data_IF_685160732159
#
_entry.id   IF_685160732159
#
_cell.length_a   1.000
_cell.length_b   1.000
_cell.length_c   1.000
_cell.angle_alpha   90.00
_cell.angle_beta   90.00
_cell.angle_gamma   90.00
#
_symmetry.space_group_name_H-M   'P 1'
#
loop_
_entity.id
_entity.type
_entity.pdbx_description
1 polymer ?
#
# COMPACT_ATOMS: atom_id res chain seq x y z
N UNK A 1 -7.89 8.21 -53.82
CA UNK A 1 -8.48 7.22 -53.10
C UNK A 1 -7.24 6.59 -53.05
N UNK A 2 -6.11 6.17 -51.83
CA UNK A 2 -5.24 5.41 -52.14
C UNK A 2 -5.22 4.49 -51.06
N UNK A 3 -4.94 3.16 -51.23
CA UNK A 3 -5.18 1.91 -50.09
C UNK A 3 -4.40 2.00 -49.27
N UNK A 4 -4.64 2.15 -47.68
CA UNK A 4 -3.78 1.80 -46.40
C UNK A 4 -3.23 0.43 -46.54
N UNK A 5 -1.73 -0.43 -46.36
CA UNK A 5 -1.60 -1.05 -46.87
C UNK A 5 -1.18 -1.52 -44.89
N UNK A 6 -1.74 -3.01 -44.38
CA UNK A 6 -1.04 -3.77 -43.00
C UNK A 6 -2.58 -4.27 -42.34
N UNK A 7 -3.28 -4.76 -43.03
CA UNK A 7 -4.03 -5.71 -42.04
C UNK A 7 -2.97 -6.91 -41.01
N UNK A 8 -3.12 -6.37 -39.67
CA UNK A 8 -2.94 -6.95 -38.90
C UNK A 8 -3.93 -8.38 -38.38
N UNK A 9 -3.64 -9.21 -38.66
CA UNK A 9 -4.55 -10.62 -38.48
C UNK A 9 -3.75 -11.21 -37.02
N UNK A 10 -4.35 -10.58 -35.85
CA UNK A 10 -4.88 -10.62 -34.49
C UNK A 10 -6.65 -11.13 -34.34
N UNK A 11 -6.63 -12.48 -34.02
CA UNK A 11 -8.36 -12.30 -33.61
C UNK A 11 -8.55 -11.14 -32.41
N UNK A 12 -8.77 -10.29 -33.00
CA UNK A 12 -9.63 -9.35 -31.43
C UNK A 12 -10.88 -9.96 -31.33
N UNK A 13 -11.07 -10.02 -30.19
CA UNK A 13 -12.75 -10.30 -30.08
C UNK A 13 -13.69 -9.22 -29.82
N UNK A 14 -15.14 -9.46 -29.97
CA UNK A 14 -16.34 -8.26 -30.22
C UNK A 14 -15.78 -7.52 -29.72
N UNK A 15 -16.04 -7.44 -28.36
CA UNK A 15 -15.63 -6.29 -27.07
C UNK A 15 -14.09 -5.13 -27.35
N UNK A 16 -13.20 -5.83 -28.15
CA UNK A 16 -12.41 -5.29 -28.20
C UNK A 16 -12.32 -4.28 -29.64
N UNK A 17 -13.18 -5.17 -30.55
CA UNK A 17 -13.56 -4.01 -31.63
C UNK A 17 -14.46 -3.27 -31.25
N UNK A 18 -15.54 -3.47 -30.09
CA UNK A 18 -16.65 -1.92 -29.82
C UNK A 18 -15.34 -1.37 -28.77
N UNK A 19 -14.61 -1.55 -28.26
CA UNK A 19 -13.63 -0.49 -27.24
C UNK A 19 -13.22 0.22 -28.30
N UNK A 20 -12.28 -0.17 -29.17
CA UNK A 20 -11.39 0.03 -30.18
C UNK A 20 -12.28 1.34 -31.30
N UNK A 21 -13.47 1.04 -31.58
CA UNK A 21 -14.36 1.70 -32.28
C UNK A 21 -15.00 2.89 -31.57
N UNK A 22 -15.52 2.85 -30.50
CA UNK A 22 -15.72 3.92 -29.29
C UNK A 22 -14.66 4.88 -29.05
N UNK A 23 -13.54 4.33 -28.86
CA UNK A 23 -11.98 4.88 -28.57
C UNK A 23 -11.29 5.65 -29.61
N UNK A 24 -11.80 5.72 -30.55
CA UNK A 24 -11.01 6.14 -31.92
C UNK A 24 -12.15 6.85 -32.58
N UNK A 25 -13.49 6.72 -32.30
CA UNK A 25 -14.84 7.72 -32.77
C UNK A 25 -15.20 8.79 -31.66
N UNK A 26 -15.26 8.87 -30.42
CA UNK A 26 -15.52 9.38 -29.29
C UNK A 26 -14.82 10.49 -28.64
N UNK A 27 -12.93 9.57 -28.77
CA UNK A 27 -12.21 10.54 -27.82
C UNK A 27 -11.66 11.92 -28.65
N UNK A 28 -11.60 11.91 -29.64
CA UNK A 28 -11.39 13.40 -30.36
C UNK A 28 -11.97 14.18 -29.68
N UNK A 29 -13.46 14.37 -30.33
CA UNK A 29 -13.99 15.51 -29.95
C UNK A 29 -14.20 15.76 -28.38
N UNK A 30 -13.75 14.56 -27.60
CA UNK A 30 -13.64 14.71 -25.92
C UNK A 30 -12.40 15.79 -25.31
N UNK A 31 -11.36 15.02 -26.08
CA UNK A 31 -10.21 15.53 -25.70
C UNK A 31 -9.79 16.59 -26.22
N UNK A 32 -10.57 17.38 -27.58
CA UNK A 32 -10.35 18.86 -27.93
C UNK A 32 -11.24 19.49 -26.92
N UNK A 33 -12.66 19.17 -26.49
CA UNK A 33 -12.77 19.76 -25.20
C UNK A 33 -12.48 20.18 -24.26
N UNK A 34 -11.95 18.94 -23.74
CA UNK A 34 -10.99 18.86 -22.20
C UNK A 34 -9.96 19.74 -22.24
N UNK A 35 -9.04 20.05 -23.02
CA UNK A 35 -7.73 20.73 -22.87
C UNK A 35 -7.91 21.74 -24.37
N UNK A 36 -8.60 22.32 -24.83
CA UNK A 36 -9.12 23.13 -25.35
C UNK A 36 -7.80 23.70 -26.85
N UNK A 37 -7.98 22.49 -27.22
CA UNK A 37 -6.36 22.20 -28.59
C UNK A 37 -7.43 21.43 -29.77
N UNK A 38 -7.59 21.73 -30.62
CA UNK A 38 -7.55 20.86 -31.36
C UNK A 38 -6.63 20.01 -31.99
N UNK A 39 -5.43 19.93 -31.74
CA UNK A 39 -4.56 18.64 -31.78
C UNK A 39 -4.45 18.34 -30.86
N UNK A 40 -4.95 16.85 -30.77
CA UNK A 40 -4.56 15.51 -30.11
C UNK A 40 -4.30 15.07 -30.40
N UNK A 41 -3.37 14.80 -31.39
CA UNK A 41 -2.96 13.74 -32.14
C UNK A 41 -1.99 12.94 -31.34
N UNK A 42 -1.29 13.58 -30.59
CA UNK A 42 -0.03 12.60 -29.86
C UNK A 42 -0.41 11.80 -29.12
N UNK A 43 -1.78 12.76 -27.93
CA UNK A 43 -2.58 11.70 -26.78
C UNK A 43 -3.90 10.86 -27.85
N UNK A 44 -4.14 10.80 -28.55
CA UNK A 44 -4.76 9.48 -29.17
C UNK A 44 -3.58 8.88 -29.90
N UNK A 45 -2.53 9.02 -29.84
CA UNK A 45 -1.77 7.88 -30.23
C UNK A 45 -1.16 7.16 -29.27
N UNK A 46 -0.18 7.59 -27.59
CA UNK A 46 -0.45 7.58 -27.00
C UNK A 46 -1.16 6.25 -26.37
N UNK A 47 -2.91 6.55 -26.23
CA UNK A 47 -3.99 5.80 -25.96
C UNK A 47 -3.76 4.93 -26.65
N UNK A 48 -3.41 5.02 -28.29
CA UNK A 48 -3.66 3.61 -28.92
C UNK A 48 -2.32 2.89 -28.61
N UNK A 49 -1.60 3.24 -28.19
CA UNK A 49 -0.15 2.66 -27.68
C UNK A 49 -0.19 1.76 -26.27
N UNK A 50 -1.17 2.31 -25.42
CA UNK A 50 -1.02 1.91 -24.52
C UNK A 50 -2.57 1.05 -24.33
N UNK A 51 -3.49 1.05 -24.97
CA UNK A 51 -4.68 0.46 -25.63
C UNK A 51 -4.05 -1.26 -25.81
N UNK A 52 -2.84 -1.07 -26.79
CA UNK A 52 -2.32 -2.08 -27.42
C UNK A 52 -1.48 -2.66 -26.92
N UNK A 53 -0.50 -2.03 -25.44
CA UNK A 53 0.34 -2.90 -24.73
C UNK A 53 -0.58 -3.45 -24.10
N UNK A 54 -1.69 -2.59 -23.67
CA UNK A 54 -2.79 -3.66 -22.60
C UNK A 54 -3.93 -4.58 -22.95
N UNK A 55 -3.59 -4.77 -23.69
CA UNK A 55 -4.58 -5.90 -25.16
C UNK A 55 -3.12 -7.40 -25.42
N UNK A 56 -1.97 -7.05 -25.08
CA UNK A 56 -0.82 -7.73 -25.29
C UNK A 56 -0.60 -8.72 -24.08
N UNK A 57 -0.83 -8.16 -22.93
CA UNK A 57 -0.97 -8.87 -21.49
C UNK A 57 -1.98 -9.43 -21.02
N UNK A 58 -2.00 -10.53 -20.91
CA UNK A 58 -3.30 -11.44 -20.35
C UNK A 58 -3.93 -10.74 -18.95
N UNK A 59 -5.31 -10.21 -19.07
CA UNK A 59 -5.44 -9.81 -17.80
C UNK A 59 -5.53 -11.15 -16.64
N UNK A 60 -4.87 -10.97 -15.42
CA UNK A 60 -4.77 -11.50 -14.76
C UNK A 60 -6.13 -11.43 -13.45
N UNK A 61 -6.16 -12.86 -13.45
CA UNK A 61 -7.85 -13.17 -12.44
C UNK A 61 -6.79 -12.82 -10.94
N UNK A 62 -7.51 -12.75 -9.95
CA UNK A 62 -7.27 -12.46 -8.31
C UNK A 62 -6.71 -13.70 -8.32
N UNK A 63 -7.62 -14.89 -8.28
CA UNK A 63 -6.49 -16.01 -8.06
C UNK A 63 -5.53 -16.06 -8.26
N UNK A 64 -5.38 -15.69 -9.74
CA UNK A 64 -3.63 -16.22 -10.41
C UNK A 64 -2.71 -15.50 -9.47
N UNK A 65 -2.78 -13.85 -9.13
CA UNK A 65 -1.63 -13.41 -8.20
C UNK A 65 -1.74 -13.83 -6.93
N UNK A 66 -2.13 -15.17 -6.41
CA UNK A 66 -1.77 -15.74 -5.32
C UNK A 66 -0.77 -17.07 -5.56
N UNK A 67 -1.47 -17.55 -6.86
CA UNK A 67 -0.59 -18.75 -7.56
C UNK A 67 0.74 -18.69 -8.34
N UNK A 68 0.63 -17.13 -9.31
CA UNK A 68 2.19 -16.96 -9.76
C UNK A 68 2.96 -16.56 -9.10
N UNK A 69 4.12 -17.28 -9.06
CA UNK A 69 5.61 -16.86 -8.21
C UNK A 69 6.11 -15.30 -8.21
N UNK A 70 5.90 -14.65 -9.49
CA UNK A 70 6.14 -13.41 -9.70
C UNK A 70 5.01 -12.28 -9.15
N UNK A 71 3.73 -12.90 -8.97
CA UNK A 71 2.53 -11.78 -8.77
C UNK A 71 2.98 -12.01 -6.98
N UNK A 72 3.70 -13.38 -6.56
CA UNK A 72 3.22 -13.39 -5.02
C UNK A 72 3.76 -12.51 -4.46
N UNK A 73 5.16 -11.90 -4.45
CA UNK A 73 5.91 -11.24 -3.77
C UNK A 73 5.11 -9.97 -4.07
N UNK A 74 4.84 -9.09 -5.08
CA UNK A 74 4.16 -8.14 -4.99
C UNK A 74 3.04 -7.65 -4.16
N UNK A 75 2.15 -9.06 -4.37
CA UNK A 75 0.75 -8.95 -3.88
C UNK A 75 0.70 -9.12 -2.40
N UNK A 76 1.73 -9.87 -1.91
CA UNK A 76 1.99 -9.86 -0.23
C UNK A 76 2.56 -8.67 -0.15
N UNK A 77 3.35 -7.92 -0.38
CA UNK A 77 3.74 -6.20 -0.44
C UNK A 77 2.51 -5.58 -0.31
N UNK A 78 1.55 -5.57 -1.17
CA UNK A 78 0.57 -4.69 -1.57
C UNK A 78 -0.37 -5.03 -0.20
N UNK A 79 -0.94 -5.88 0.30
CA UNK A 79 -1.88 -6.31 1.05
C UNK A 79 -0.77 -6.09 2.47
N UNK A 80 0.15 -6.38 2.81
CA UNK A 80 1.11 -5.18 3.77
C UNK A 80 1.20 -4.15 4.50
N UNK A 81 1.21 -3.29 2.99
CA UNK A 81 1.31 -2.04 2.75
C UNK A 81 -0.22 -1.51 3.80
N UNK A 82 -1.45 -2.06 3.02
CA UNK A 82 -3.01 -1.60 2.98
C UNK A 82 -3.16 -2.05 4.81
N UNK A 83 -2.38 -2.87 5.23
CA UNK A 83 -2.68 -3.16 6.46
C UNK A 83 -1.67 -2.34 7.49
N UNK A 84 -0.54 -1.84 7.11
CA UNK A 84 0.33 -1.07 7.89
C UNK A 84 -0.48 0.04 7.89
N UNK A 85 -1.26 0.86 6.87
CA UNK A 85 -2.31 2.09 7.00
C UNK A 85 -3.16 2.24 8.02
N UNK A 86 -4.32 1.06 7.64
CA UNK A 86 -5.12 0.83 8.87
C UNK A 86 -5.12 0.21 10.45
N UNK A 87 -3.72 -0.43 9.89
CA UNK A 87 -3.40 -1.04 11.78
C UNK A 87 -3.09 -0.07 12.17
N UNK A 88 -2.28 0.83 11.67
CA UNK A 88 -1.16 2.19 12.26
C UNK A 88 -2.12 2.33 13.26
N UNK A 89 -3.81 2.62 13.30
CA UNK A 89 -4.30 3.25 14.39
C UNK A 89 -5.06 4.34 14.05
N UNK A 90 -4.97 4.75 12.93
CA UNK A 90 -5.32 6.06 12.49
C UNK A 90 -6.83 6.67 12.09
N UNK A 91 -7.45 5.23 12.00
CA UNK A 91 -8.91 5.50 12.09
C UNK A 91 -9.23 5.51 13.62
N UNK A 92 -8.43 4.69 14.67
CA UNK A 92 -8.96 4.99 15.90
C UNK A 92 -8.79 6.59 16.59
N UNK A 93 -7.77 7.03 15.68
CA UNK A 93 -7.49 8.43 16.26
C UNK A 93 -8.19 9.29 15.15
N UNK A 94 -9.04 9.17 14.67
CA UNK A 94 -9.95 10.05 14.01
C UNK A 94 -11.79 9.67 14.74
N UNK A 95 -12.16 8.63 14.55
CA UNK A 95 -13.33 8.42 15.36
C UNK A 95 -13.21 8.15 16.69
N UNK A 96 -12.21 8.35 17.24
CA UNK A 96 -12.27 8.08 18.65
C UNK A 96 -11.94 9.65 19.67
N UNK A 97 -11.31 10.75 18.35
CA UNK A 97 -10.07 11.77 19.21
C UNK A 97 -11.07 12.70 19.94
N UNK A 98 -12.28 13.47 19.61
CA UNK A 98 -13.15 13.82 20.52
C UNK A 98 -13.03 13.16 21.84
N UNK A 99 -13.24 12.05 22.20
CA UNK A 99 -13.15 11.35 23.56
C UNK A 99 -12.15 11.27 24.10
N UNK A 100 -11.25 10.73 23.40
CA UNK A 100 -9.40 10.50 23.39
C UNK A 100 -8.99 12.17 24.29
N UNK A 101 -9.79 13.64 23.72
CA UNK A 101 -9.47 15.20 23.58
C UNK A 101 -10.21 15.58 25.10
N UNK A 102 -11.23 14.89 25.37
CA UNK A 102 -12.07 14.88 26.10
C UNK A 102 -11.48 14.24 27.69
N UNK A 103 -11.27 13.18 27.48
CA UNK A 103 -10.91 12.23 28.94
C UNK A 103 -9.17 12.66 29.14
N UNK A 104 -8.50 14.11 27.65
CA UNK A 104 -7.81 14.56 28.30
C UNK A 104 -7.68 15.80 29.02
N UNK A 105 -8.74 16.40 29.15
CA UNK A 105 -9.29 17.51 29.65
C UNK A 105 -9.65 19.01 28.51
N UNK A 106 -9.82 18.81 27.44
CA UNK A 106 -9.93 19.11 26.27
C UNK A 106 -10.74 19.78 26.55
N UNK A 107 -11.24 20.93 26.75
CA UNK A 107 -12.75 21.97 27.74
C UNK A 107 -13.68 21.86 26.13
N UNK A 108 -12.67 21.77 24.65
CA UNK A 108 -13.81 21.94 23.63
C UNK A 108 -12.56 21.14 22.58
N UNK A 109 -13.21 19.48 22.67
CA UNK A 109 -12.63 18.76 21.70
C UNK A 109 -12.83 18.49 20.82
N UNK A 110 -14.14 19.06 19.64
CA UNK A 110 -14.03 19.41 18.47
C UNK A 110 -13.13 20.64 17.56
N UNK A 111 -12.62 21.39 18.56
CA UNK A 111 -11.59 21.76 17.83
C UNK A 111 -10.16 21.52 17.66
N UNK A 112 -9.83 20.69 18.39
CA UNK A 112 -8.58 19.86 18.36
C UNK A 112 -8.54 18.75 17.08
N UNK A 113 -9.91 18.32 16.98
CA UNK A 113 -10.54 17.59 15.92
C UNK A 113 -10.59 18.53 14.62
N UNK A 114 -10.97 19.17 14.62
CA UNK A 114 -10.42 20.14 13.34
C UNK A 114 -9.03 20.65 12.92
N UNK A 115 -8.70 20.61 14.14
CA UNK A 115 -6.73 20.80 14.02
C UNK A 115 -6.49 19.68 13.20
N UNK A 116 -6.41 18.73 13.87
CA UNK A 116 -6.26 17.27 13.17
C UNK A 116 -6.37 17.55 11.56
N UNK A 117 -7.77 17.78 11.52
CA UNK A 117 -7.95 17.76 9.89
C UNK A 117 -6.84 18.70 9.20
N UNK A 118 -6.66 20.28 9.90
CA UNK A 118 -6.01 20.69 9.01
C UNK A 118 -4.57 20.64 8.82
N UNK A 119 -3.89 19.86 10.23
CA UNK A 119 -2.46 19.57 9.91
C UNK A 119 -2.93 17.84 9.15
N UNK A 120 -3.90 17.00 9.27
CA UNK A 120 -3.73 15.95 8.00
C UNK A 120 -3.50 16.75 6.54
N UNK A 121 -4.53 17.60 5.93
CA UNK A 121 -4.58 18.69 5.00
C UNK A 121 -3.41 18.92 4.79
N UNK A 122 -2.42 19.71 5.48
CA UNK A 122 -0.95 20.28 5.68
C UNK A 122 -0.15 19.08 4.76
N UNK A 123 -0.29 18.36 5.99
CA UNK A 123 0.83 17.02 5.36
C UNK A 123 0.94 16.23 4.49
N UNK A 124 -0.40 16.15 4.05
CA UNK A 124 -0.34 15.62 2.78
C UNK A 124 0.10 16.19 1.47
N UNK A 125 -0.72 17.87 1.66
CA UNK A 125 0.30 18.18 0.53
C UNK A 125 1.63 18.62 0.73
N UNK A 126 2.29 18.61 2.06
CA UNK A 126 3.56 18.21 1.98
C UNK A 126 3.98 16.62 1.31
N UNK A 127 3.23 15.82 1.58
CA UNK A 127 3.90 14.25 1.24
C UNK A 127 3.86 14.65 -0.55
N UNK A 128 2.89 15.19 -1.32
CA UNK A 128 2.72 15.63 -2.62
C UNK A 128 4.10 15.59 -2.84
N UNK A 129 4.88 16.77 -2.59
CA UNK A 129 6.43 17.45 -2.83
C UNK A 129 7.47 16.25 -2.62
N UNK A 130 7.16 15.50 -1.35
CA UNK A 130 8.19 14.60 -0.72
C UNK A 130 8.63 13.75 -1.23
N UNK A 131 7.08 12.84 -2.70
CA UNK A 131 7.23 11.66 -2.42
C UNK A 131 8.31 11.21 -3.43
N UNK A 132 8.16 12.31 -4.81
CA UNK A 132 8.98 12.24 -5.65
C UNK A 132 10.47 12.80 -5.11
N UNK A 133 10.94 13.36 -4.43
CA UNK A 133 12.57 13.48 -3.88
C UNK A 133 13.00 12.57 -3.23
N UNK A 134 12.32 11.97 -1.88
CA UNK A 134 12.43 11.17 -0.86
C UNK A 134 12.48 9.72 -1.02
N UNK A 135 11.85 9.03 -2.17
CA UNK A 135 11.26 8.00 -2.21
C UNK A 135 10.39 7.33 -1.54
N UNK A 136 9.72 6.48 -1.90
CA UNK A 136 8.50 5.78 -1.51
C UNK A 136 8.56 4.66 -0.27
N UNK A 137 9.60 4.09 -0.51
CA UNK A 137 9.76 3.34 0.88
C UNK A 137 10.30 4.50 2.31
N UNK A 138 11.41 5.24 1.81
CA UNK A 138 11.74 6.24 2.68
C UNK A 138 11.13 7.09 3.59
N UNK A 139 9.48 7.58 2.85
CA UNK A 139 8.70 8.24 3.42
C UNK A 139 7.93 7.51 4.12
N UNK A 140 7.37 6.09 3.77
CA UNK A 140 6.76 5.17 4.77
C UNK A 140 7.34 4.91 5.83
N UNK A 141 8.85 4.65 6.20
CA UNK A 141 9.44 4.02 6.88
C UNK A 141 9.57 5.07 8.01
N UNK A 142 9.52 6.37 7.73
CA UNK A 142 9.95 7.66 8.08
C UNK A 142 8.60 7.63 9.12
N UNK A 143 6.98 7.47 8.04
CA UNK A 143 5.82 7.26 9.10
C UNK A 143 5.56 6.40 9.59
N UNK A 144 5.84 5.50 9.86
CA UNK A 144 5.68 4.10 10.63
C UNK A 144 6.50 4.28 12.02
N UNK A 145 7.63 4.98 11.61
CA UNK A 145 8.56 5.40 12.80
C UNK A 145 8.29 6.60 13.53
N UNK A 146 7.92 7.56 12.83
CA UNK A 146 7.11 8.88 14.14
C UNK A 146 5.85 8.39 14.91
N UNK A 147 4.85 7.66 13.77
CA UNK A 147 3.78 7.12 14.48
C UNK A 147 4.09 6.12 15.59
N UNK A 148 4.91 5.10 15.30
CA UNK A 148 5.43 4.29 16.43
C UNK A 148 6.16 5.07 18.09
N UNK A 149 6.62 6.35 17.72
CA UNK A 149 7.05 7.12 18.66
C UNK A 149 5.70 7.74 19.41
N UNK A 150 4.84 8.51 18.85
CA UNK A 150 3.51 9.14 18.69
C UNK A 150 2.87 7.95 19.60
N UNK A 151 2.39 7.24 19.20
CA UNK A 151 1.82 6.00 20.10
C UNK A 151 2.14 5.69 21.42
N UNK A 152 3.16 5.70 21.46
CA UNK A 152 4.08 5.51 22.57
C UNK A 152 3.75 6.53 23.90
N UNK A 153 4.18 8.15 22.99
CA UNK A 153 4.32 9.24 24.04
C UNK A 153 2.24 9.54 24.25
N UNK A 154 1.39 8.89 23.18
CA UNK A 154 0.03 8.81 24.04
C UNK A 154 -0.43 8.24 25.05
N UNK A 155 0.57 7.06 24.89
CA UNK A 155 0.39 5.86 25.74
C UNK A 155 1.22 6.72 27.60
N UNK A 156 1.58 6.75 27.32
CA UNK A 156 3.16 7.59 28.66
C UNK A 156 2.17 8.59 28.91
N UNK A 157 1.80 9.35 28.38
CA UNK A 157 0.55 11.19 28.42
C UNK A 157 -0.38 10.81 29.17
N UNK A 158 -1.29 9.18 28.54
CA UNK A 158 -2.74 9.22 29.10
C UNK A 158 -2.30 8.46 30.33
N UNK A 159 -1.37 8.00 30.80
CA UNK A 159 -1.10 7.54 32.25
C UNK A 159 -0.32 8.05 32.99
N UNK A 160 0.45 9.12 32.51
CA UNK A 160 0.59 10.24 33.97
C UNK A 160 -0.43 11.33 33.67
N UNK A 161 -1.64 11.80 33.40
CA UNK A 161 -2.18 12.59 32.78
C UNK A 161 -2.83 12.86 34.25
N UNK A 162 -3.51 12.10 35.12
CA UNK A 162 -4.05 11.92 36.69
C UNK A 162 -3.03 12.73 37.57
N UNK A 163 -1.79 12.77 37.15
CA UNK A 163 -0.65 13.42 38.75
C UNK A 163 -0.29 14.52 38.20
N UNK A 164 -0.59 14.86 36.28
CA UNK A 164 0.66 15.37 35.67
C UNK A 164 -0.86 16.86 34.81
N UNK A 165 -1.25 17.64 35.29
CA UNK A 165 -2.08 18.07 34.21
C UNK A 165 -1.60 18.55 32.73
N UNK A 166 -0.38 18.64 32.83
CA UNK A 166 0.57 19.10 31.80
C UNK A 166 0.40 18.01 30.74
N UNK A 167 0.53 17.09 31.14
CA UNK A 167 0.56 15.74 30.05
C UNK A 167 -0.69 15.70 29.11
N UNK A 168 -1.91 16.47 29.43
CA UNK A 168 -2.82 16.57 28.30
C UNK A 168 -2.64 16.97 27.21
N UNK A 169 -1.96 18.54 27.65
CA UNK A 169 -1.49 19.21 25.87
C UNK A 169 -0.08 18.36 25.45
N UNK A 170 0.30 17.20 26.09
CA UNK A 170 1.58 16.31 25.03
C UNK A 170 0.79 15.69 24.37
N UNK A 171 -0.11 14.74 25.35
CA UNK A 171 -0.91 14.02 24.45
C UNK A 171 -1.95 14.51 23.00
N UNK A 172 -2.21 15.55 23.23
CA UNK A 172 -2.97 16.63 21.99
C UNK A 172 -1.89 16.76 21.08
N UNK A 173 -0.86 16.90 21.46
CA UNK A 173 0.51 17.04 20.66
C UNK A 173 1.18 15.85 19.65
N UNK A 174 0.91 14.79 20.34
CA UNK A 174 1.34 13.55 19.98
C UNK A 174 0.60 13.00 19.32
N UNK A 175 -1.25 13.37 18.83
CA UNK A 175 -1.79 12.92 17.91
C UNK A 175 -1.59 13.62 17.10
N UNK A 176 -1.81 15.44 17.05
CA UNK A 176 -1.53 15.87 15.88
C UNK A 176 -0.04 15.49 15.28
N UNK A 177 1.30 15.58 15.57
CA UNK A 177 2.11 14.87 14.81
C UNK A 177 2.41 13.65 14.35
N UNK A 178 0.81 12.97 15.20
CA UNK A 178 0.85 11.28 14.66
C UNK A 178 0.11 10.92 13.21
N UNK A 179 -0.72 12.20 13.42
CA UNK A 179 -1.69 12.40 11.85
C UNK A 179 -0.86 13.05 10.97
N UNK A 180 0.21 13.98 11.17
CA UNK A 180 0.94 14.77 10.12
C UNK A 180 2.02 13.43 9.82
N UNK A 181 2.73 12.59 10.78
CA UNK A 181 3.81 11.06 10.16
C UNK A 181 2.72 10.35 9.42
N UNK A 182 1.73 9.91 9.64
CA UNK A 182 0.48 8.87 8.78
C UNK A 182 0.51 9.46 7.40
N UNK A 183 0.45 11.06 7.25
CA UNK A 183 0.42 12.17 5.64
C UNK A 183 1.49 12.08 5.35
N UNK A 184 2.55 11.88 5.82
CA UNK A 184 3.96 11.83 5.51
C UNK A 184 4.04 10.32 4.47
N UNK A 185 3.68 9.09 4.70
CA UNK A 185 3.93 8.08 4.32
C UNK A 185 2.94 6.74 4.17
N UNK A 186 2.40 6.64 5.73
CA UNK A 186 1.44 5.18 5.53
C UNK A 186 0.22 5.63 4.86
N UNK A 187 -0.15 7.17 4.77
CA UNK A 187 -1.39 7.41 4.08
C UNK A 187 -1.35 7.53 2.71
N UNK A 188 -0.42 8.17 1.66
CA UNK A 188 -0.66 7.84 0.32
C UNK A 188 -0.19 6.83 -0.16
N UNK A 189 0.86 6.53 0.26
CA UNK A 189 1.89 5.58 -0.22
C UNK A 189 1.89 4.15 -0.74
N UNK A 190 1.11 3.27 0.08
CA UNK A 190 0.31 2.18 0.20
C UNK A 190 -0.57 2.65 -1.62
N UNK A 191 -1.74 3.24 -2.04
CA UNK A 191 -1.79 3.40 -2.65
C UNK A 191 -0.84 3.44 -4.47
N UNK A 192 0.22 4.22 -4.37
CA UNK A 192 0.92 4.39 -5.08
C UNK A 192 1.94 3.18 -5.24
N UNK A 193 2.22 2.54 -4.60
CA UNK A 193 3.03 1.30 -4.14
C UNK A 193 2.37 0.28 -5.53
N UNK A 194 0.95 -0.15 -5.07
CA UNK A 194 0.07 -0.99 -5.37
C UNK A 194 -0.01 -0.68 -6.94
N UNK A 195 0.04 0.87 -7.06
CA UNK A 195 0.15 0.52 -8.93
C UNK A 195 1.60 0.76 -9.54
N UNK A 196 2.36 0.94 -8.76
CA UNK A 196 3.75 0.79 -9.53
C UNK A 196 4.56 -0.79 -9.06
N UNK A 197 4.13 -1.25 -8.42
CA UNK A 197 4.45 -2.91 -8.20
C UNK A 197 3.99 -3.99 -9.43
N UNK A 198 2.86 -3.16 -10.39
CA UNK A 198 2.36 -4.16 -11.33
C UNK A 198 2.18 -3.21 -12.48
N UNK A 199 2.57 -4.17 -13.70
CA UNK A 199 1.73 -4.10 -14.98
C UNK A 199 0.50 -3.81 -15.54
N UNK A 200 0.20 -3.05 -16.26
CA UNK A 200 -1.12 -3.23 -16.60
C UNK A 200 -2.23 -4.10 -16.60
N UNK A 201 -1.44 -5.53 -17.09
CA UNK A 201 -2.65 -6.75 -17.05
C UNK A 201 -2.69 -7.20 -15.56
N UNK A 202 -1.92 -7.29 -14.28
CA UNK A 202 -2.66 -7.67 -13.24
C UNK A 202 -2.62 -6.46 -12.60
N UNK A 203 -2.51 -4.75 -12.81
CA UNK A 203 -2.26 -4.13 -11.74
C UNK A 203 -4.20 -4.13 -11.06
N UNK A 204 -5.09 -4.30 -12.02
CA UNK A 204 -6.77 -3.61 -11.97
C UNK A 204 -6.84 -5.19 -10.78
N UNK A 205 -6.65 -6.60 -10.83
CA UNK A 205 -7.13 -7.35 -9.48
C UNK A 205 -6.14 -7.01 -8.68
N UNK A 206 -4.64 -6.42 -8.39
CA UNK A 206 -4.10 -6.51 -7.47
C UNK A 206 -4.31 -5.11 -6.72
N UNK A 207 -5.21 -4.07 -7.10
CA UNK A 207 -5.95 -3.01 -6.49
C UNK A 207 -7.26 -3.31 -6.41
N UNK A 208 -7.88 -4.58 -6.78
CA UNK A 208 -8.96 -4.59 -6.30
C UNK A 208 -8.54 -5.65 -4.66
N UNK A 209 -7.67 -6.40 -4.49
CA UNK A 209 -7.07 -7.10 -3.23
C UNK A 209 -6.96 -6.02 -2.25
N UNK A 210 -6.25 -5.23 -2.83
CA UNK A 210 -5.19 -4.13 -2.25
C UNK A 210 -6.36 -3.18 -1.29
N UNK A 211 -7.54 -3.08 -1.91
CA UNK A 211 -8.85 -2.31 -1.79
C UNK A 211 -9.40 -2.87 -0.59
N UNK A 212 -9.67 -4.50 -0.87
CA UNK A 212 -10.32 -5.11 0.09
C UNK A 212 -9.58 -5.26 1.22
N UNK A 213 -8.45 -5.42 1.18
CA UNK A 213 -7.74 -5.66 2.38
C UNK A 213 -7.59 -4.27 3.57
N UNK A 214 -7.68 -3.53 2.87
CA UNK A 214 -7.99 -1.96 3.39
C UNK A 214 -9.35 -1.81 4.08
N UNK A 215 -10.45 -2.10 3.10
CA UNK A 215 -11.53 -2.30 3.61
C UNK A 215 -11.75 -2.69 4.83
N UNK A 216 -11.73 -4.51 4.80
CA UNK A 216 -11.18 -5.53 5.86
C UNK A 216 -10.29 -5.30 7.08
N UNK A 217 -9.11 -4.13 6.64
CA UNK A 217 -8.60 -4.27 8.33
C UNK A 217 -8.89 -2.60 8.76
N UNK A 218 -9.64 -2.03 7.84
CA UNK A 218 -10.89 -0.68 8.92
C UNK A 218 -11.92 -0.75 9.56
N UNK A 219 -12.61 -2.06 8.79
CA UNK A 219 -13.68 -2.92 9.68
C UNK A 219 -12.92 -3.61 10.80
N UNK A 220 -12.54 -4.00 11.24
CA UNK A 220 -11.36 -4.49 11.59
C UNK A 220 -11.03 -4.08 13.17
N UNK A 221 -10.57 -2.66 13.00
CA UNK A 221 -10.02 -1.73 13.70
C UNK A 221 -11.52 -0.91 14.25
N UNK A 222 -12.50 -0.83 13.53
CA UNK A 222 -13.68 -0.06 13.76
C UNK A 222 -14.86 -1.02 14.83
N UNK A 223 -14.47 -2.03 14.57
CA UNK A 223 -15.16 -3.31 15.47
C UNK A 223 -14.45 -3.35 16.54
N UNK A 224 -13.29 -3.93 16.54
CA UNK A 224 -12.37 -4.02 17.62
C UNK A 224 -11.95 -3.21 18.56
N UNK A 225 -11.35 -1.92 18.27
CA UNK A 225 -11.01 -0.85 19.08
C UNK A 225 -12.16 -0.47 20.45
N UNK A 226 -12.72 -0.80 20.12
CA UNK A 226 -14.37 0.08 21.33
C UNK A 226 -13.79 -0.74 22.33
N UNK A 227 -13.77 -2.54 22.06
CA UNK A 227 -13.93 -3.26 23.09
C UNK A 227 -12.14 -3.36 23.50
N UNK A 228 -11.47 -3.39 22.59
CA UNK A 228 -9.97 -3.42 23.21
C UNK A 228 -9.65 -1.80 24.47
N UNK A 229 -10.23 -1.26 24.04
CA UNK A 229 -10.05 0.42 24.70
C UNK A 229 -10.38 0.46 25.95
N UNK A 230 -12.05 -0.23 26.31
CA UNK A 230 -12.30 -0.86 27.53
C UNK A 230 -11.37 -1.69 28.59
N UNK A 231 -10.56 -2.61 27.84
CA UNK A 231 -9.81 -3.60 28.71
C UNK A 231 -8.73 -3.36 28.73
N UNK A 232 -7.81 -2.24 28.16
CA UNK A 232 -6.84 -1.54 27.98
C UNK A 232 -6.56 -0.57 28.40
N UNK A 233 -7.43 0.00 28.30
CA UNK A 233 -7.47 1.41 28.70
C UNK A 233 -5.98 2.14 28.05
N UNK A 234 -5.24 3.27 28.06
CA UNK A 234 -4.30 4.05 27.71
C UNK A 234 -3.39 2.76 27.05
N UNK A 235 -3.29 1.55 27.72
CA UNK A 235 -2.51 0.77 26.46
C UNK A 235 -2.95 0.38 25.34
N UNK A 236 -3.90 0.54 25.03
CA UNK A 236 -4.81 -0.11 23.55
C UNK A 236 -3.52 0.59 22.60
N UNK A 237 -2.76 2.15 22.62
CA UNK A 237 -1.84 2.35 21.56
C UNK A 237 -0.78 1.45 21.43
N UNK A 238 -0.33 1.07 22.81
CA UNK A 238 0.98 -0.59 22.48
C UNK A 238 0.67 -1.25 21.23
N UNK A 239 -0.46 -1.56 21.56
CA UNK A 239 -0.66 -2.47 20.17
C UNK A 239 -0.50 -1.86 18.74
N UNK A 240 -0.40 -0.59 18.96
CA UNK A 240 -0.85 0.37 17.59
C UNK A 240 0.69 0.17 17.85
N UNK A 241 1.71 -0.01 18.59
CA UNK A 241 2.88 0.82 17.99
C UNK A 241 3.94 -0.80 17.79
N UNK A 242 3.48 -1.73 18.39
CA UNK A 242 4.25 -2.97 18.06
C UNK A 242 3.36 -3.57 16.33
N UNK A 243 2.25 -3.09 16.35
CA UNK A 243 2.41 -2.88 14.61
C UNK A 243 3.32 -2.20 13.85
N UNK A 244 3.31 -0.84 14.04
CA UNK A 244 3.83 -0.04 13.72
C UNK A 244 5.71 -0.11 13.27
N UNK A 245 5.84 -0.88 13.95
CA UNK A 245 7.09 -1.75 14.25
C UNK A 245 7.60 -2.78 13.29
N UNK A 246 6.26 -3.75 13.44
CA UNK A 246 6.37 -4.74 12.65
C UNK A 246 6.64 -4.99 11.21
N UNK A 247 5.26 -3.47 10.90
CA UNK A 247 5.42 -3.12 9.50
C UNK A 247 6.28 -1.78 9.09
N UNK A 248 7.08 -1.51 10.11
CA UNK A 248 8.48 -0.56 9.64
C UNK A 248 9.58 -2.05 9.52
N UNK A 249 10.07 -2.63 10.03
CA UNK A 249 10.37 -3.48 9.45
C UNK A 249 10.26 -4.51 8.63
N UNK A 250 8.74 -4.81 8.33
CA UNK A 250 8.61 -5.50 7.01
C UNK A 250 9.28 -4.64 5.69
N UNK A 251 8.55 -3.45 5.76
CA UNK A 251 9.23 -2.03 4.83
C UNK A 251 10.55 -2.29 4.60
N UNK A 252 11.12 -2.21 5.74
CA UNK A 252 12.77 -2.27 5.63
C UNK A 252 13.50 -3.51 4.82
N UNK A 253 12.78 -4.53 5.16
CA UNK A 253 13.61 -5.86 4.13
C UNK A 253 12.77 -6.28 3.59
N UNK A 254 11.37 -6.13 2.65
CA UNK A 254 10.57 -6.35 1.77
C UNK A 254 10.42 -5.73 0.48
N UNK A 255 9.79 -4.58 1.17
CA UNK A 255 9.59 -3.63 0.16
C UNK A 255 10.79 -2.89 -0.29
N UNK A 256 10.42 -3.20 -2.04
CA UNK A 256 11.45 -2.13 -2.89
C UNK A 256 11.56 -0.74 -3.03
N UNK A 257 12.46 0.02 -3.25
CA UNK A 257 12.43 1.24 -3.81
C UNK A 257 11.39 1.19 -5.67
N UNK A 258 10.46 2.29 -5.21
CA UNK A 258 9.86 2.30 -6.83
C UNK A 258 10.38 3.46 -7.30
N UNK A 259 10.71 4.35 -6.77
CA UNK A 259 11.16 5.48 -7.59
C UNK A 259 12.01 5.92 -8.82
N UNK A 260 11.69 6.05 -9.80
CA UNK A 260 12.36 6.81 -10.43
C UNK A 260 12.76 5.27 -11.43
N UNK A 261 11.82 4.12 -11.20
CA UNK A 261 12.33 2.69 -12.02
C UNK A 261 10.87 2.44 -13.10
N UNK A 262 11.79 1.57 -14.04
CA UNK A 262 9.87 1.48 -15.10
C UNK A 262 9.36 0.05 -14.36
N UNK A 263 7.78 -0.09 -14.83
CA UNK A 263 7.66 -1.00 -14.59
C UNK A 263 7.88 -2.66 -14.76
N UNK A 264 9.06 -2.55 -16.56
CA UNK A 264 9.40 -3.99 -16.30
C UNK A 264 10.67 -3.85 -15.97
N UNK A 265 11.57 -3.05 -14.95
CA UNK A 265 12.50 -3.26 -13.94
C UNK A 265 12.27 -3.82 -13.10
N UNK A 266 10.93 -3.69 -12.42
CA UNK A 266 10.49 -3.58 -10.75
C UNK A 266 10.03 -5.39 -11.21
N UNK A 267 9.36 -5.24 -12.17
CA UNK A 267 8.77 -6.66 -13.05
C UNK A 267 10.14 -7.79 -12.56
N UNK A 268 10.86 -7.33 -13.64
CA UNK A 268 12.09 -8.29 -13.46
C UNK A 268 12.70 -8.53 -12.05
N UNK A 269 13.17 -7.78 -11.49
CA UNK A 269 13.30 -7.64 -10.26
C UNK A 269 12.68 -8.58 -9.66
N UNK A 270 11.43 -8.55 -9.59
CA UNK A 270 10.59 -9.41 -8.80
C UNK A 270 10.66 -10.96 -9.63
N UNK A 271 10.81 -11.38 -11.06
CA UNK A 271 10.87 -12.33 -11.58
C UNK A 271 12.65 -13.21 -10.86
N UNK A 272 13.48 -12.38 -11.49
CA UNK A 272 14.89 -12.51 -10.49
C UNK A 272 14.80 -13.45 -9.25
N UNK A 273 14.38 -12.38 -8.48
CA UNK A 273 13.92 -13.11 -7.00
C UNK A 273 13.67 -14.29 -7.12
N UNK A 274 12.63 -14.40 -7.72
CA UNK A 274 11.60 -15.99 -7.51
C UNK A 274 12.69 -17.30 -7.99
N UNK A 275 13.39 -16.70 -9.52
CA UNK A 275 14.03 -17.83 -9.85
C UNK A 275 15.15 -18.23 -8.82
N UNK A 276 15.60 -17.16 -8.25
CA UNK A 276 16.77 -17.64 -6.73
C UNK A 276 16.06 -18.36 -5.65
N UNK A 277 15.00 -17.86 -5.22
CA UNK A 277 13.78 -18.84 -4.57
C UNK A 277 13.14 -20.17 -4.69
N UNK A 278 13.39 -20.43 -6.13
CA UNK A 278 13.07 -21.73 -6.64
C UNK A 278 14.33 -22.52 -6.97
N UNK A 279 15.81 -22.45 -7.20
CA UNK A 279 16.76 -22.88 -7.04
C UNK A 279 17.14 -22.88 -5.72
N UNK A 280 17.25 -22.37 -4.66
CA UNK A 280 17.39 -22.41 -3.27
C UNK A 280 16.47 -23.61 -2.67
N UNK A 281 15.62 -23.53 -3.04
CA UNK A 281 14.42 -24.35 -2.59
C UNK A 281 15.07 -25.81 -3.36
N UNK A 282 15.05 -25.90 -4.68
CA UNK A 282 15.09 -27.41 -4.63
C UNK A 282 17.09 -27.70 -4.46
N UNK A 283 17.93 -26.99 -4.27
CA UNK A 283 19.01 -27.25 -3.39
C UNK A 283 18.77 -27.78 -1.61
N UNK A 284 18.21 -27.25 -1.29
CA UNK A 284 17.92 -27.93 -0.10
C UNK A 284 16.63 -29.11 0.08
N UNK A 285 16.06 -29.66 -0.73
CA UNK A 285 15.15 -30.48 -0.89
C UNK A 285 16.61 -31.59 -1.50
N UNK A 286 17.29 -31.50 -2.23
CA UNK A 286 18.58 -32.55 -3.05
C UNK A 286 18.99 -32.55 -1.44
N UNK A 287 19.65 -31.99 -0.83
CA UNK A 287 20.85 -31.87 0.18
C UNK A 287 19.75 -32.89 1.65
N UNK A 288 18.39 -32.76 1.66
CA UNK A 288 18.17 -33.26 2.96
C UNK A 288 17.56 -35.18 2.18
N UNK A 289 17.33 -35.21 1.42
CA UNK A 289 17.17 -36.21 0.53
C UNK A 289 18.74 -36.97 0.39
N UNK A 290 19.74 -36.39 0.35
CA UNK A 290 20.80 -37.14 0.72
C UNK A 290 21.47 -37.52 1.73
N UNK A 291 20.82 -37.78 2.66
CA UNK A 291 21.17 -37.80 4.28
C UNK A 291 20.79 -39.63 4.09
N UNK A 292 21.39 -39.80 4.06
CA UNK A 292 20.80 -41.80 4.24
C UNK A 292 20.91 -42.06 5.75
N UNK A 293 20.29 -43.69 5.92
CA UNK A 293 19.87 -43.76 7.37
C UNK A 293 21.10 -44.13 7.91
N UNK A 294 21.15 -44.36 9.28
CA UNK A 294 22.68 -44.87 9.83
C UNK A 294 22.51 -46.70 9.16
N UNK A 295 23.70 -47.05 8.47
CA UNK A 295 23.60 -48.56 9.00
C UNK A 295 23.87 -48.88 9.93
N UNK A 296 22.46 -49.57 9.99
CA UNK A 296 22.92 -50.51 11.39
C UNK A 296 23.90 -51.45 11.02
N UNK A 297 24.57 -51.94 12.16
CA UNK A 297 25.77 -52.94 11.99
C UNK A 297 25.28 -53.86 13.37
N UNK A 298 24.83 -55.11 11.93
CA UNK A 298 24.89 -56.13 12.23
C UNK A 298 25.59 -57.25 12.81
N UNK A 299 26.13 -57.28 14.64
CA UNK A 299 26.93 -57.84 15.20
C UNK A 299 26.62 -59.01 14.80
N UNK A 300 26.98 -60.13 14.72
CA UNK A 300 27.42 -61.39 14.50
C UNK A 300 28.23 -61.78 16.17
N UNK A 301 27.48 -62.30 16.68
CA UNK A 301 28.28 -63.47 17.61
C UNK A 301 27.43 -64.67 17.53
#
# INVERSE_FOLDING_TARGET
MRPFPGCFTGRMNLGQHIVFILSSFFFSPVLQRLWGTQDVSQDIQEMKDESARMSQEKQVTVLELFRVSSYRQPIIISIVLQLSQQLSGINAVFYYSTGIFKDAGVQEPIYATIGAGVVNTIFTVVSLFLVERAGRRTLHMIGLGGMAVCSTLMTVSLLLKDNYNGMSFVCIGAILVFVAFFEIGPGPIPWFIVAELFSQGPRPAAMAVAGCSNWTSNFLVGLLFPSAAHYLGAYVFIIFTGFLITFLAFTFFKVPETRGRTFEDITRAFEGQAHGADRSGKDGVMEMNSIQPPKETTTNV
#
